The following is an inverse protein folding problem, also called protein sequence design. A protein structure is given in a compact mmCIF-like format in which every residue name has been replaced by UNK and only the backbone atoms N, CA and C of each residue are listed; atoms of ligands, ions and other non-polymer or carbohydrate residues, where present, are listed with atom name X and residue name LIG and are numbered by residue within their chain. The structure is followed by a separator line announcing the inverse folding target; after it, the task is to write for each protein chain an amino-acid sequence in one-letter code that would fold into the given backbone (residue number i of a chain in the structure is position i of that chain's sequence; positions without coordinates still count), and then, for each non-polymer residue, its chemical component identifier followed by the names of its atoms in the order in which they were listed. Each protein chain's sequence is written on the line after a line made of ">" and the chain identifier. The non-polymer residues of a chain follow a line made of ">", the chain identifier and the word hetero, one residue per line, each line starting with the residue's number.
data_IF_438527380687
#
_entry.id   IF_438527380687
#
_cell.length_a   1.000
_cell.length_b   1.000
_cell.length_c   1.000
_cell.angle_alpha   90.00
_cell.angle_beta   90.00
_cell.angle_gamma   90.00
#
_symmetry.space_group_name_H-M   'P 1'
#
loop_
_entity.id
_entity.type
_entity.pdbx_description
1 polymer ?
#
# COMPACT_ATOMS: atom_id res chain seq x y z
N UNK A 1 20.31 2.77 2.36
CA UNK A 1 21.33 3.86 3.57
C UNK A 1 20.90 5.04 2.99
N UNK A 2 20.92 6.03 3.84
CA UNK A 2 20.88 7.62 3.32
C UNK A 2 21.51 8.60 5.05
N UNK A 3 21.90 9.52 4.78
CA UNK A 3 22.85 10.33 5.28
C UNK A 3 21.75 11.20 6.29
N UNK A 4 22.07 11.43 7.02
CA UNK A 4 20.81 12.26 7.74
C UNK A 4 20.13 13.41 7.34
N UNK A 5 20.87 13.97 6.41
CA UNK A 5 20.10 15.48 5.44
C UNK A 5 19.75 14.74 4.25
N UNK A 6 19.72 13.78 3.71
CA UNK A 6 19.08 12.75 2.49
C UNK A 6 17.62 12.13 3.58
N UNK A 7 17.84 11.49 4.51
CA UNK A 7 16.46 10.76 5.30
C UNK A 7 15.82 12.18 5.59
N UNK A 8 15.91 13.37 6.19
CA UNK A 8 14.92 14.23 6.81
C UNK A 8 14.63 14.87 5.23
N UNK A 9 15.28 15.30 4.43
CA UNK A 9 14.63 15.52 2.72
C UNK A 9 13.56 14.42 2.39
N UNK A 10 13.39 13.22 2.59
CA UNK A 10 12.54 12.28 2.68
C UNK A 10 11.55 12.55 3.17
N UNK A 11 12.13 12.34 4.72
CA UNK A 11 10.85 12.24 5.51
C UNK A 11 10.05 13.67 5.47
N UNK A 12 10.21 14.98 5.28
CA UNK A 12 9.86 16.06 5.54
C UNK A 12 9.06 16.65 3.54
N UNK A 13 9.46 15.77 3.04
CA UNK A 13 9.07 15.43 1.06
C UNK A 13 7.75 15.32 1.65
N UNK A 14 7.18 14.13 2.57
CA UNK A 14 6.13 13.72 2.80
C UNK A 14 4.87 14.19 3.80
N UNK A 15 3.45 14.60 2.75
CA UNK A 15 2.68 15.20 3.75
C UNK A 15 1.91 14.81 4.81
N UNK A 16 2.18 15.24 6.18
CA UNK A 16 1.88 14.97 7.15
C UNK A 16 2.86 14.12 7.87
N UNK A 17 4.52 14.54 7.39
CA UNK A 17 5.43 13.17 8.22
C UNK A 17 5.67 13.01 9.67
N UNK A 18 4.87 13.94 10.15
CA UNK A 18 4.47 13.79 11.83
C UNK A 18 3.68 13.26 12.51
N UNK A 19 3.03 12.84 11.57
CA UNK A 19 1.20 12.48 12.33
C UNK A 19 1.41 10.99 13.31
N UNK A 20 2.55 10.16 13.26
CA UNK A 20 2.44 9.06 13.96
C UNK A 20 4.19 8.97 15.28
N UNK A 21 4.71 10.13 14.90
CA UNK A 21 5.85 10.77 15.72
C UNK A 21 5.64 11.61 16.62
N UNK A 22 4.58 11.49 17.21
CA UNK A 22 4.39 12.29 18.63
C UNK A 22 4.41 13.95 19.14
N UNK A 23 5.32 14.24 17.49
CA UNK A 23 5.36 15.78 16.81
C UNK A 23 4.41 16.52 17.20
N UNK A 24 3.91 17.50 17.77
CA UNK A 24 2.71 18.50 17.31
C UNK A 24 2.67 19.12 15.81
N UNK A 25 2.09 19.30 15.20
CA UNK A 25 2.10 20.14 13.68
C UNK A 25 2.61 21.44 14.07
N UNK A 26 2.01 22.12 14.64
CA UNK A 26 3.41 23.76 14.71
C UNK A 26 4.39 23.38 14.96
N UNK A 27 5.16 22.34 15.92
CA UNK A 27 6.87 22.01 16.08
C UNK A 27 6.84 21.88 14.37
N UNK A 28 6.37 20.76 14.16
CA UNK A 28 7.09 20.06 12.80
C UNK A 28 7.13 20.96 11.46
N UNK A 29 6.25 22.25 11.59
CA UNK A 29 6.42 23.49 10.69
C UNK A 29 7.64 23.85 10.73
N UNK A 30 7.73 24.13 12.23
CA UNK A 30 9.08 24.57 12.60
C UNK A 30 10.77 24.17 12.42
N UNK A 31 10.40 23.02 12.50
CA UNK A 31 11.37 22.02 12.03
C UNK A 31 11.69 22.06 10.45
N UNK A 32 10.81 21.53 9.42
CA UNK A 32 10.85 21.77 8.33
C UNK A 32 11.25 23.07 7.64
N UNK A 33 10.99 23.81 8.30
CA UNK A 33 11.49 25.45 8.01
C UNK A 33 12.70 25.52 8.51
N UNK A 34 13.33 25.28 9.37
CA UNK A 34 14.53 25.46 10.18
C UNK A 34 15.47 24.55 9.51
N UNK A 35 14.89 23.26 8.90
CA UNK A 35 15.77 22.67 7.97
C UNK A 35 16.17 23.10 6.69
N UNK A 36 15.09 23.87 6.60
CA UNK A 36 15.53 24.50 4.65
C UNK A 36 16.39 25.98 4.98
N UNK A 37 16.15 26.28 6.52
CA UNK A 37 16.77 27.49 6.13
C UNK A 37 18.85 27.12 7.11
N UNK A 38 19.05 25.81 7.12
CA UNK A 38 20.35 25.21 7.73
C UNK A 38 20.04 25.42 8.84
N UNK A 39 19.12 25.76 9.87
CA UNK A 39 19.25 26.16 11.35
C UNK A 39 19.17 25.10 12.04
N UNK A 40 18.32 24.36 11.78
CA UNK A 40 18.30 23.03 12.40
C UNK A 40 19.27 22.10 13.37
N UNK A 41 19.56 22.14 14.63
CA UNK A 41 20.95 21.41 15.57
C UNK A 41 20.51 20.36 14.91
N UNK A 42 21.94 19.42 14.79
CA UNK A 42 21.98 17.97 14.82
C UNK A 42 21.45 17.15 15.71
N UNK A 43 21.30 17.75 17.12
CA UNK A 43 20.60 16.78 17.89
C UNK A 43 18.90 16.65 17.54
N UNK A 44 18.21 17.44 17.12
CA UNK A 44 17.15 17.78 17.05
C UNK A 44 17.22 16.80 15.41
N UNK A 45 17.77 16.97 14.57
CA UNK A 45 17.69 16.52 13.00
C UNK A 45 17.84 14.41 14.06
N UNK A 46 18.40 14.13 14.85
CA UNK A 46 18.79 12.53 15.06
C UNK A 46 16.89 12.37 15.92
N UNK A 47 16.54 13.30 16.91
CA UNK A 47 15.63 12.69 17.56
C UNK A 47 14.22 12.77 16.23
N UNK A 48 14.29 13.81 15.56
CA UNK A 48 13.06 13.76 14.46
C UNK A 48 13.10 12.30 13.71
N UNK A 49 14.24 11.90 13.39
CA UNK A 49 14.64 11.16 12.53
C UNK A 49 13.85 9.79 13.41
N UNK A 50 14.44 9.26 14.83
CA UNK A 50 14.13 8.03 15.57
C UNK A 50 12.72 8.49 15.57
N UNK A 51 12.24 9.43 16.20
CA UNK A 51 10.50 9.52 16.37
C UNK A 51 9.55 9.12 15.47
N UNK A 52 10.38 9.24 13.78
CA UNK A 52 9.50 8.87 12.71
C UNK A 52 10.05 7.73 12.37
N UNK A 53 10.77 6.91 13.43
CA UNK A 53 10.86 5.42 12.52
C UNK A 53 12.50 5.05 12.05
N UNK A 54 13.10 6.31 12.21
CA UNK A 54 14.13 5.67 11.36
C UNK A 54 15.53 5.19 12.08
N UNK A 55 15.90 3.81 11.55
CA UNK A 55 17.12 3.85 13.07
C UNK A 55 18.59 3.59 12.21
N UNK A 56 19.08 4.01 12.97
CA UNK A 56 20.82 4.05 12.72
C UNK A 56 21.47 2.88 12.61
N UNK A 57 21.93 2.31 12.16
CA UNK A 57 22.61 1.71 11.38
C UNK A 57 24.31 1.42 11.15
N UNK A 58 24.78 2.88 10.44
CA UNK A 58 26.22 3.53 10.92
C UNK A 58 26.12 4.70 11.20
N UNK A 59 27.55 5.46 11.88
CA UNK A 59 26.88 6.89 11.94
C UNK A 59 26.71 8.15 11.00
N UNK A 60 25.67 8.52 11.41
CA UNK A 60 25.05 9.57 10.78
C UNK A 60 24.37 8.40 9.53
N UNK A 61 24.38 7.22 9.54
CA UNK A 61 23.65 6.11 8.39
C UNK A 61 22.16 5.88 8.92
N UNK A 62 21.07 6.52 7.70
CA UNK A 62 19.90 5.84 8.64
C UNK A 62 19.11 5.09 7.54
N UNK A 63 18.65 4.20 8.13
CA UNK A 63 17.67 3.65 7.11
C UNK A 63 16.06 3.64 7.40
N UNK A 64 15.66 4.19 6.54
CA UNK A 64 13.98 4.33 6.67
C UNK A 64 13.39 2.90 7.06
N UNK A 65 12.73 2.69 8.62
CA UNK A 65 11.83 1.26 8.89
C UNK A 65 10.31 1.98 8.51
N UNK A 66 10.13 2.68 7.32
CA UNK A 66 9.18 2.55 6.78
C UNK A 66 8.63 1.30 6.25
N UNK A 67 7.65 0.86 7.33
CA UNK A 67 7.03 -1.11 7.28
C UNK A 67 6.34 -1.39 6.06
N UNK A 68 5.76 0.05 5.37
CA UNK A 68 4.39 -0.22 4.08
C UNK A 68 4.80 -0.34 3.22
N UNK A 69 6.51 0.69 3.27
CA UNK A 69 7.24 0.65 2.11
C UNK A 69 7.91 -0.71 1.71
N UNK A 70 8.34 -1.51 2.89
CA UNK A 70 9.41 -2.67 2.69
C UNK A 70 7.54 -3.50 2.90
N UNK A 71 7.14 -3.69 2.91
CA UNK A 71 5.57 -4.71 2.23
C UNK A 71 5.08 -4.24 0.95
N UNK A 72 5.29 -3.09 0.52
CA UNK A 72 4.64 -2.95 -0.59
C UNK A 72 5.79 -3.64 -1.49
N UNK A 73 7.16 -3.31 -1.48
CA UNK A 73 8.24 -3.70 -1.99
C UNK A 73 8.12 -5.09 -1.89
N UNK A 74 8.09 -6.54 -1.00
CA UNK A 74 8.04 -7.68 -0.74
C UNK A 74 7.11 -8.02 -1.89
N UNK A 75 5.65 -7.16 -2.05
CA UNK A 75 4.33 -7.82 -2.46
C UNK A 75 4.96 -7.48 -3.86
N UNK A 76 5.46 -6.56 -4.60
CA UNK A 76 5.90 -6.60 -5.86
C UNK A 76 6.99 -7.66 -6.55
N UNK A 77 7.90 -7.62 -5.67
CA UNK A 77 8.96 -8.65 -5.68
C UNK A 77 8.12 -10.26 -5.74
N UNK A 78 7.86 -10.44 -5.36
CA UNK A 78 7.02 -11.54 -5.01
C UNK A 78 6.11 -11.54 -6.21
N UNK A 79 5.55 -10.60 -7.09
CA UNK A 79 4.76 -10.80 -7.96
C UNK A 79 5.57 -10.85 -9.37
N UNK A 80 6.52 -10.19 -9.13
CA UNK A 80 8.04 -10.36 -10.52
C UNK A 80 8.87 -11.49 -10.56
N UNK A 81 8.73 -12.80 -9.11
CA UNK A 81 9.33 -14.02 -9.07
C UNK A 81 7.86 -14.53 -9.85
N UNK A 82 7.02 -14.22 -9.47
CA UNK A 82 5.40 -15.31 -10.49
C UNK A 82 5.18 -14.40 -11.82
N UNK A 83 6.13 -14.04 -12.01
CA UNK A 83 6.14 -13.54 -13.61
C UNK A 83 4.97 -12.51 -14.18
N UNK A 84 4.17 -12.58 -13.35
CA UNK A 84 2.88 -11.55 -13.71
C UNK A 84 3.00 -10.42 -14.50
N UNK A 85 4.38 -9.86 -14.27
CA UNK A 85 4.34 -8.48 -14.89
C UNK A 85 5.51 -8.69 -16.56
N UNK A 86 5.01 -10.00 -17.12
CA UNK A 86 6.04 -10.26 -18.36
C UNK A 86 5.82 -9.62 -19.29
N UNK A 87 4.48 -8.83 -19.77
CA UNK A 87 3.94 -7.96 -20.78
C UNK A 87 4.47 -7.13 -20.28
N UNK A 88 5.08 -5.54 -18.92
CA UNK A 88 4.63 -4.84 -19.06
C UNK A 88 6.94 -4.21 -19.43
N UNK A 89 6.35 -3.05 -19.49
CA UNK A 89 8.07 -2.87 -20.39
C UNK A 89 8.83 -2.79 -19.13
N UNK A 90 10.06 -3.30 -18.84
CA UNK A 90 11.21 -3.06 -17.75
C UNK A 90 11.52 -1.71 -17.87
N UNK A 91 10.97 -0.67 -18.96
CA UNK A 91 11.56 1.09 -19.09
C UNK A 91 10.30 1.30 -18.46
N UNK A 92 9.47 1.40 -17.68
CA UNK A 92 8.79 1.90 -16.51
C UNK A 92 9.06 2.46 -15.21
N UNK A 93 10.09 3.03 -15.39
CA UNK A 93 10.41 3.64 -14.14
C UNK A 93 9.16 4.24 -13.19
N UNK A 94 8.51 3.54 -13.34
CA UNK A 94 7.07 4.66 -12.69
C UNK A 94 6.13 3.63 -11.71
N UNK A 95 5.89 4.26 -10.90
CA UNK A 95 5.44 3.52 -9.28
C UNK A 95 4.60 2.62 -9.67
N UNK A 96 4.30 0.89 -9.42
CA UNK A 96 3.50 0.22 -9.87
C UNK A 96 1.79 1.57 -9.35
N UNK A 97 0.72 1.07 -9.71
CA UNK A 97 -0.13 1.88 -9.31
C UNK A 97 -1.35 1.06 -8.03
N UNK A 98 -1.40 1.44 -7.17
CA UNK A 98 -1.42 0.89 -5.73
C UNK A 98 -3.13 -0.18 -6.25
N UNK A 99 -4.19 0.12 -7.54
CA UNK A 99 -5.14 -0.82 -7.76
C UNK A 99 -4.87 -1.63 -8.30
N UNK A 100 -3.95 -2.13 -9.50
CA UNK A 100 -2.98 -2.88 -10.07
C UNK A 100 -2.42 -3.55 -9.38
N UNK A 101 -1.57 -3.23 -8.36
CA UNK A 101 -0.80 -3.65 -7.29
C UNK A 101 -1.50 -4.59 -6.22
N UNK A 102 -3.03 -4.36 -6.10
CA UNK A 102 -3.83 -4.90 -5.31
C UNK A 102 -4.40 -6.42 -6.40
N UNK A 103 -5.08 -5.62 -7.36
CA UNK A 103 -5.22 -6.54 -7.91
C UNK A 103 -4.51 -7.77 -8.24
N UNK A 104 -3.28 -7.41 -8.76
CA UNK A 104 -2.00 -8.36 -8.85
C UNK A 104 -1.87 -9.32 -7.80
N UNK A 105 -1.85 -9.00 -6.72
CA UNK A 105 -1.54 -9.75 -5.49
C UNK A 105 -2.69 -11.02 -4.90
N UNK A 106 -4.00 -10.53 -5.35
CA UNK A 106 -5.58 -11.05 -4.93
C UNK A 106 -5.15 -12.28 -6.03
N UNK A 107 -4.75 -12.09 -7.46
CA UNK A 107 -5.12 -12.96 -8.15
C UNK A 107 -3.65 -14.04 -8.39
N UNK A 108 -2.81 -13.53 -7.86
CA UNK A 108 -1.58 -14.67 -8.21
C UNK A 108 -0.21 -14.74 -6.87
N UNK A 109 -1.25 -14.18 -5.83
CA UNK A 109 -0.09 -14.74 -4.55
C UNK A 109 -0.83 -15.32 -3.18
N UNK A 110 -0.27 -15.96 -2.28
CA UNK A 110 -0.95 -16.45 -1.35
C UNK A 110 -1.72 -15.96 -0.48
N UNK A 111 -1.84 -16.23 0.33
CA UNK A 111 -2.76 -16.31 1.89
C UNK A 111 -1.89 -14.74 2.46
N UNK A 112 -0.76 -15.05 2.94
CA UNK A 112 0.06 -14.64 3.92
C UNK A 112 -0.02 -13.10 2.99
N UNK A 113 0.95 -13.26 1.67
CA UNK A 113 0.89 -11.83 0.82
C UNK A 113 -0.86 -11.28 0.71
N UNK A 114 -1.46 -11.71 0.83
CA UNK A 114 -3.19 -10.91 0.78
C UNK A 114 -3.60 -9.87 1.90
N UNK A 115 -2.80 -11.16 3.51
CA UNK A 115 -2.64 -10.52 4.79
C UNK A 115 -2.11 -9.37 5.20
N UNK A 116 -1.07 -9.40 4.18
CA UNK A 116 -0.07 -7.81 4.07
C UNK A 116 -0.78 -7.16 3.42
N UNK A 117 -1.07 -7.72 2.37
CA UNK A 117 -2.01 -5.92 1.43
C UNK A 117 -3.04 -5.63 2.91
N UNK A 118 -4.20 -6.22 3.45
CA UNK A 118 -4.80 -5.57 3.84
C UNK A 118 -4.34 -5.11 5.44
N UNK A 119 -3.15 -4.96 5.51
CA UNK A 119 -2.33 -3.83 6.33
C UNK A 119 -1.91 -2.82 5.13
N UNK A 120 -1.68 -3.21 4.30
CA UNK A 120 -1.03 -1.96 3.61
C UNK A 120 -2.50 -0.95 2.89
N UNK A 121 -3.78 -1.45 2.59
CA UNK A 121 -4.90 -0.51 1.84
C UNK A 121 -6.09 -0.73 2.73
N UNK A 122 -6.76 0.01 3.20
CA UNK A 122 -8.15 0.04 3.83
C UNK A 122 -8.91 -0.99 2.97
N UNK A 123 -9.36 -1.80 3.76
CA UNK A 123 -10.49 -3.08 3.41
C UNK A 123 -11.40 -2.55 2.56
N UNK A 124 -12.01 -1.36 2.38
CA UNK A 124 -13.00 -0.89 1.37
C UNK A 124 -12.73 -0.99 0.10
N UNK A 125 -11.14 -0.02 -0.27
CA UNK A 125 -10.53 -0.10 -1.35
C UNK A 125 -10.46 -1.73 -1.82
N UNK A 126 -9.76 -2.83 -1.17
CA UNK A 126 -9.38 -4.01 -1.32
C UNK A 126 -10.50 -4.93 -2.10
N UNK A 127 -11.84 -4.89 -1.70
CA UNK A 127 -13.69 -5.00 -1.65
C UNK A 127 -13.60 -4.30 -2.47
N UNK A 128 -13.67 -3.18 -2.98
CA UNK A 128 -13.84 -2.25 -4.44
C UNK A 128 -13.28 -2.78 -5.47
N UNK A 129 -12.07 -3.58 -5.40
CA UNK A 129 -11.18 -3.82 -6.86
C UNK A 129 -11.47 -4.98 -6.70
N UNK A 130 -11.78 -5.87 -5.57
CA UNK A 130 -12.10 -7.55 -5.89
C UNK A 130 -13.46 -7.36 -6.86
N UNK A 131 -14.47 -6.64 -6.49
CA UNK A 131 -15.84 -6.80 -7.13
C UNK A 131 -15.57 -6.53 -8.28
N UNK A 132 -14.57 -5.52 -9.12
CA UNK A 132 -14.89 -4.61 -9.87
C UNK A 132 -13.76 -5.74 -10.88
N UNK A 133 -12.64 -6.54 -10.49
CA UNK A 133 -11.47 -7.04 -11.23
C UNK A 133 -11.70 -8.68 -11.35
N UNK A 134 -12.03 -8.87 -10.02
CA UNK A 134 -12.52 -10.81 -9.61
C UNK A 134 -14.16 -11.00 -10.05
N UNK A 135 -14.46 -9.93 -9.04
CA UNK A 135 -16.32 -11.05 -9.28
C UNK A 135 -16.84 -10.36 -10.18
N UNK A 136 -16.93 -9.59 -11.11
CA UNK A 136 -17.01 -9.32 -12.15
C UNK A 136 -16.89 -10.06 -13.44
N UNK A 137 -15.21 -11.24 -12.98
CA UNK A 137 -15.48 -12.16 -14.23
C UNK A 137 -15.69 -13.96 -13.96
N UNK A 138 -16.54 -13.67 -13.23
CA UNK A 138 -17.12 -14.86 -12.59
C UNK A 138 -17.56 -15.81 -14.12
N UNK A 139 -17.46 -17.07 -14.28
CA UNK A 139 -17.41 -18.32 -13.32
C UNK A 139 -15.54 -18.19 -13.20
N UNK A 140 -14.72 -17.72 -13.75
CA UNK A 140 -13.17 -17.41 -13.87
C UNK A 140 -13.04 -17.90 -12.26
N UNK A 141 -12.84 -17.03 -11.44
CA UNK A 141 -12.76 -16.78 -10.45
C UNK A 141 -13.27 -17.34 -9.19
N UNK A 142 -13.95 -18.19 -9.05
CA UNK A 142 -15.46 -18.40 -8.81
C UNK A 142 -15.00 -19.34 -7.27
N UNK A 143 -13.70 -20.04 -7.16
CA UNK A 143 -13.25 -19.90 -5.74
C UNK A 143 -12.46 -19.36 -5.26
N UNK A 144 -11.45 -18.76 -5.96
CA UNK A 144 -11.06 -17.55 -5.13
C UNK A 144 -11.99 -16.60 -4.29
N UNK A 145 -12.73 -16.34 -5.41
CA UNK A 145 -14.38 -15.13 -5.10
C UNK A 145 -15.04 -15.42 -4.06
N UNK A 146 -14.96 -17.42 -3.28
CA UNK A 146 -15.54 -17.44 -2.49
C UNK A 146 -14.82 -17.40 -1.30
N UNK A 147 -13.85 -17.82 -1.67
CA UNK A 147 -12.29 -17.88 -0.70
C UNK A 147 -12.11 -16.39 0.30
N UNK A 148 -12.24 -15.29 -0.66
CA UNK A 148 -12.55 -13.94 -0.26
C UNK A 148 -12.77 -13.28 0.40
N UNK A 149 -14.32 -13.69 -0.21
CA UNK A 149 -15.83 -13.60 0.42
C UNK A 149 -15.92 -14.15 2.38
N UNK A 150 -15.02 -14.88 2.14
CA UNK A 150 -15.28 -16.06 3.52
C UNK A 150 -14.54 -15.02 4.37
N UNK A 151 -13.18 -15.24 3.94
CA UNK A 151 -11.72 -15.10 4.80
C UNK A 151 -11.75 -13.70 5.15
N UNK A 152 -12.04 -12.69 4.18
CA UNK A 152 -11.22 -11.09 4.24
C UNK A 152 -13.03 -10.32 4.89
N UNK A 153 -13.88 -10.18 3.75
CA UNK A 153 -15.05 -9.45 3.64
C UNK A 153 -16.34 -10.53 4.77
N UNK A 154 -16.09 -11.13 5.14
CA UNK A 154 -17.31 -11.69 6.50
C UNK A 154 -18.77 -12.03 5.98
N UNK A 155 -18.87 -12.51 4.55
CA UNK A 155 -19.67 -12.83 4.03
C UNK A 155 -19.89 -14.44 3.94
N UNK A 156 -21.06 -14.22 4.98
CA UNK A 156 -21.73 -15.77 5.38
C UNK A 156 -22.09 -16.47 4.77
N UNK A 157 -22.69 -16.00 3.65
CA UNK A 157 -23.81 -17.06 2.53
C UNK A 157 -23.03 -16.10 0.82
N UNK A 158 -21.97 -17.04 0.60
CA UNK A 158 -20.68 -16.16 -0.61
C UNK A 158 -21.57 -17.11 -1.63
N UNK A 159 -22.10 -17.79 -2.17
CA UNK A 159 -23.20 -18.21 -3.28
C UNK A 159 -24.19 -17.34 -3.10
N UNK A 160 -25.03 -17.09 -2.22
CA UNK A 160 -26.09 -16.22 -2.46
C UNK A 160 -25.25 -14.83 -3.08
N UNK A 161 -24.42 -13.79 -2.08
CA UNK A 161 -24.04 -13.11 -2.38
C UNK A 161 -23.48 -12.87 -3.57
N UNK A 162 -22.49 -13.65 -4.65
CA UNK A 162 -21.87 -14.16 -6.00
C UNK A 162 -23.04 -13.59 -6.24
N UNK A 163 -24.10 -14.42 -6.56
CA UNK A 163 -25.28 -14.24 -7.62
C UNK A 163 -26.08 -13.22 -7.81
N UNK A 164 -25.82 -12.82 -6.43
CA UNK A 164 -26.87 -11.31 -6.36
C UNK A 164 -26.24 -10.34 -7.38
N UNK A 165 -24.95 -10.17 -6.62
CA UNK A 165 -24.09 -9.56 -8.04
C UNK A 165 -23.94 -9.54 -8.76
N UNK A 166 -23.55 -10.56 -9.82
CA UNK A 166 -24.10 -11.36 -11.06
C UNK A 166 -25.61 -10.66 -11.59
N UNK A 167 -26.76 -10.89 -10.98
CA UNK A 167 -27.72 -10.60 -11.44
C UNK A 167 -28.19 -8.94 -11.71
N UNK A 168 -27.24 -8.26 -10.26
CA UNK A 168 -27.65 -6.32 -10.22
C UNK A 168 -26.69 -6.23 -11.46
N UNK A 169 -25.71 -6.77 -11.92
CA UNK A 169 -24.81 -6.35 -12.79
C UNK A 169 -25.52 -6.94 -14.01
N UNK A 170 -26.11 -7.61 -14.38
CA UNK A 170 -26.60 -7.97 -15.88
C UNK A 170 -27.86 -6.98 -16.20
N UNK A 171 -28.69 -6.68 -14.49
CA UNK A 171 -29.57 -6.07 -14.86
C UNK A 171 -29.51 -4.25 -15.33
N UNK A 172 -28.25 -4.58 -14.83
CA UNK A 172 -27.53 -2.54 -15.33
C UNK A 172 -26.76 -2.29 -16.18
N UNK A 173 -26.45 -3.57 -17.25
CA UNK A 173 -26.29 -3.38 -18.49
C UNK A 173 -27.55 -3.34 -19.21
N UNK A 174 -28.20 -4.39 -19.05
CA UNK A 174 -29.83 -4.23 -19.72
C UNK A 174 -30.64 -3.06 -19.67
N UNK A 175 -30.31 -2.02 -18.86
CA UNK A 175 -31.34 -0.96 -18.09
C UNK A 175 -30.74 0.36 -18.95
N UNK A 176 -29.87 -0.07 -19.54
CA UNK A 176 -29.01 1.36 -20.34
C UNK A 176 -29.47 1.66 -21.91
N UNK A 177 -30.21 0.73 -22.25
CA UNK A 177 -31.06 0.89 -23.32
C UNK A 177 -32.35 1.80 -23.03
#
# INVERSE_FOLDING_TARGET
>A
MMTTDKSLEKLFSRRGWYKNSGINGSTARVYKKRFTEHGLEMGTRIKILEACGYKIVQEMMWEDDNMDERIKADLIRKLHDEKVFWSFSKSSMAPIPDELLIEKVLLHLDIDSVSSLFRLFPKKMIRDIWKEKMLSQEPAYQQLNRLYAFMYFDIRNQDRYIRDFKNNRYKSIRCKD
#
